data_IF_226231988741
#
_entry.id   IF_226231988741
#
_cell.length_a   1.000
_cell.length_b   1.000
_cell.length_c   1.000
_cell.angle_alpha   90.00
_cell.angle_beta   90.00
_cell.angle_gamma   90.00
#
_symmetry.space_group_name_H-M   'P 1'
#
loop_
_entity.id
_entity.type
_entity.pdbx_description
1 polymer ?
#
# COMPACT_ATOMS: atom_id res chain seq x y z
N UNK A 1 7.93 0.82 16.58
CA UNK A 1 8.31 -0.43 16.41
C UNK A 1 7.81 -0.44 14.79
N UNK A 2 6.34 -0.50 14.65
CA UNK A 2 5.97 -1.25 12.94
C UNK A 2 6.67 -0.43 12.17
N UNK A 3 7.02 0.89 11.77
CA UNK A 3 7.69 1.12 10.86
C UNK A 3 9.38 0.37 10.63
N UNK A 4 9.79 0.26 11.87
CA UNK A 4 10.99 -0.81 11.62
C UNK A 4 10.93 -2.49 11.05
N UNK A 5 9.53 -2.55 11.62
CA UNK A 5 9.62 -4.31 11.11
C UNK A 5 9.52 -4.16 9.93
N UNK A 6 8.65 -3.37 9.27
CA UNK A 6 8.27 -3.22 8.05
C UNK A 6 9.35 -2.71 7.16
N UNK A 7 10.42 -2.27 7.42
CA UNK A 7 11.66 -1.67 7.26
C UNK A 7 12.44 -3.04 7.06
N UNK A 8 12.84 -3.80 8.00
CA UNK A 8 13.42 -4.30 8.33
C UNK A 8 13.06 -5.99 7.42
N UNK A 9 11.87 -6.29 6.84
CA UNK A 9 11.19 -7.05 6.24
C UNK A 9 11.53 -7.14 4.90
N UNK A 10 11.36 -5.44 4.26
CA UNK A 10 11.63 -5.27 2.29
C UNK A 10 12.54 -5.25 2.64
N UNK A 11 13.74 -4.67 3.57
CA UNK A 11 15.55 -4.30 3.26
C UNK A 11 16.21 -5.31 3.64
N UNK A 12 15.82 -6.17 4.66
CA UNK A 12 16.80 -7.28 4.99
C UNK A 12 16.34 -9.03 4.74
N UNK A 13 14.71 -8.65 4.84
CA UNK A 13 14.04 -10.21 4.63
C UNK A 13 14.40 -10.23 3.03
N UNK A 14 13.47 -9.65 2.19
CA UNK A 14 13.04 -9.45 1.12
C UNK A 14 14.53 -8.87 0.09
N UNK A 15 15.29 -8.14 0.46
CA UNK A 15 16.28 -7.65 0.27
C UNK A 15 16.53 -6.61 -1.02
N UNK A 16 15.42 -5.92 -0.77
CA UNK A 16 14.88 -4.78 -1.46
C UNK A 16 16.02 -4.01 -1.49
N UNK A 17 16.50 -3.29 -2.38
CA UNK A 17 17.46 -2.01 -2.64
C UNK A 17 16.77 -0.82 -1.94
N UNK A 18 17.29 -0.23 -1.02
CA UNK A 18 16.94 0.97 -0.25
C UNK A 18 16.96 2.30 -1.15
N UNK A 19 17.43 2.64 -2.02
CA UNK A 19 17.16 3.37 -3.15
C UNK A 19 16.31 3.23 -4.02
N UNK A 20 15.59 1.57 -3.48
CA UNK A 20 14.13 1.68 -4.38
C UNK A 20 12.88 1.73 -3.72
N UNK A 21 12.96 2.47 -2.72
CA UNK A 21 11.82 2.84 -1.73
C UNK A 21 11.96 4.08 -1.43
N UNK A 22 10.93 4.42 -1.20
CA UNK A 22 10.68 6.18 -0.24
C UNK A 22 9.68 5.84 0.26
N UNK A 23 9.14 7.05 1.36
CA UNK A 23 8.17 6.59 2.43
C UNK A 23 7.92 7.99 2.60
N UNK A 24 6.27 8.02 2.67
CA UNK A 24 5.54 9.43 3.13
C UNK A 24 4.97 9.32 4.38
N UNK A 25 4.78 10.33 4.78
CA UNK A 25 4.09 10.60 6.31
C UNK A 25 3.01 11.43 6.14
N UNK A 26 1.72 11.58 6.83
CA UNK A 26 1.17 12.50 7.31
C UNK A 26 1.70 13.84 7.26
N UNK A 27 1.27 14.63 6.37
CA UNK A 27 1.51 16.13 6.11
C UNK A 27 1.06 17.45 7.20
N UNK A 28 -0.15 16.75 8.04
CA UNK A 28 -0.72 17.27 8.42
C UNK A 28 -2.13 17.87 8.01
N UNK A 29 -3.23 18.42 8.24
CA UNK A 29 -4.69 19.39 7.68
C UNK A 29 -4.97 19.95 8.57
N UNK A 30 -6.26 20.70 8.62
CA UNK A 30 -7.16 21.66 9.14
C UNK A 30 -7.71 20.81 10.70
N UNK A 31 -7.46 19.95 10.97
CA UNK A 31 -7.97 19.32 12.04
C UNK A 31 -6.67 18.55 12.48
N UNK A 32 -5.57 17.72 12.36
CA UNK A 32 -4.59 17.65 13.29
C UNK A 32 -3.66 18.13 12.15
N UNK A 33 -2.67 18.07 13.41
CA UNK A 33 -1.45 18.52 13.04
C UNK A 33 -0.28 17.44 12.06
N UNK A 34 0.49 18.06 11.88
CA UNK A 34 2.03 17.24 10.75
C UNK A 34 2.29 16.00 12.11
N UNK A 35 2.71 14.64 11.81
CA UNK A 35 2.94 13.59 11.92
C UNK A 35 4.82 13.94 11.96
N UNK A 36 5.25 14.57 12.49
CA UNK A 36 6.25 14.81 12.92
C UNK A 36 7.01 13.61 13.69
N UNK A 37 6.56 13.17 14.93
CA UNK A 37 6.93 11.70 15.05
C UNK A 37 7.18 10.95 14.14
N UNK A 38 6.19 10.16 13.35
CA UNK A 38 6.38 9.39 12.41
C UNK A 38 8.03 9.74 11.90
N UNK A 39 7.79 10.90 11.01
CA UNK A 39 8.97 11.51 10.22
C UNK A 39 10.22 11.61 11.20
N UNK A 40 10.29 11.89 12.25
CA UNK A 40 11.42 11.24 12.99
C UNK A 40 12.00 9.83 13.62
N UNK A 41 10.58 8.96 13.37
CA UNK A 41 11.31 7.31 13.46
C UNK A 41 11.89 7.00 12.34
N UNK A 42 11.20 7.59 10.90
CA UNK A 42 11.83 7.31 9.63
C UNK A 42 13.12 7.78 9.40
N UNK A 43 13.79 8.99 10.03
CA UNK A 43 14.96 9.18 9.92
C UNK A 43 16.04 8.66 10.88
N UNK A 44 15.62 8.21 11.96
CA UNK A 44 16.33 7.24 12.69
C UNK A 44 16.67 5.82 12.55
N UNK A 45 15.90 5.62 11.35
CA UNK A 45 15.15 3.80 10.80
C UNK A 45 16.75 4.03 9.40
N UNK A 46 16.84 5.05 9.06
CA UNK A 46 18.05 5.88 8.03
C UNK A 46 17.20 5.89 6.80
N UNK A 47 16.30 6.27 6.68
CA UNK A 47 15.65 6.60 5.54
C UNK A 47 15.94 8.14 5.41
N UNK A 48 16.87 8.68 4.50
CA UNK A 48 17.30 9.88 3.85
C UNK A 48 16.20 10.86 3.83
N UNK A 49 16.35 12.03 3.92
CA UNK A 49 15.33 12.94 3.79
C UNK A 49 14.66 13.21 2.25
N UNK A 50 15.97 13.33 1.53
CA UNK A 50 15.45 12.77 -0.26
C UNK A 50 14.28 11.73 -0.32
N UNK A 51 13.86 10.69 0.38
CA UNK A 51 13.20 9.88 0.10
C UNK A 51 11.98 9.70 1.10
N UNK A 52 12.05 11.13 1.75
CA UNK A 52 10.57 11.04 2.54
C UNK A 52 10.25 12.14 2.40
N UNK A 53 8.62 12.02 1.91
CA UNK A 53 7.51 12.93 1.40
C UNK A 53 6.54 13.32 2.36
N UNK A 54 5.91 14.64 2.41
CA UNK A 54 4.95 15.01 3.23
C UNK A 54 3.71 14.86 2.10
N UNK A 55 2.38 13.80 3.02
CA UNK A 55 1.39 13.56 2.01
C UNK A 55 0.31 14.32 2.64
N UNK A 56 -0.65 14.63 2.03
CA UNK A 56 -1.94 15.33 2.54
C UNK A 56 -3.34 14.65 2.67
N UNK A 57 -4.38 14.90 2.89
CA UNK A 57 -5.60 14.20 3.66
C UNK A 57 -5.66 12.69 2.92
N UNK A 58 -4.85 12.52 2.07
CA UNK A 58 -4.71 10.70 1.20
C UNK A 58 -4.37 10.00 2.71
N UNK A 59 -3.47 9.96 3.73
CA UNK A 59 -3.17 9.71 5.01
C UNK A 59 -3.91 9.62 6.19
N UNK A 60 -4.89 10.23 5.74
CA UNK A 60 -6.21 11.13 6.96
C UNK A 60 -7.34 10.07 7.02
N UNK A 61 -7.86 9.00 7.63
CA UNK A 61 -8.95 7.96 7.58
C UNK A 61 -9.49 7.95 9.11
N UNK A 62 -10.91 7.22 8.77
CA UNK A 62 -11.67 7.11 9.84
C UNK A 62 -12.94 7.23 9.84
N UNK A 63 -13.40 7.88 9.11
CA UNK A 63 -15.16 8.22 8.85
C UNK A 63 -15.84 6.67 8.25
N UNK A 64 -16.33 6.41 9.19
CA UNK A 64 -17.24 5.34 8.91
C UNK A 64 -18.49 6.26 8.59
N UNK A 65 -19.85 5.45 8.36
CA UNK A 65 -20.84 6.18 8.13
C UNK A 65 -21.54 6.97 8.91
N UNK A 66 -21.03 6.75 10.54
CA UNK A 66 -21.62 7.49 11.42
C UNK A 66 -20.63 8.48 11.65
N UNK A 67 -19.76 9.24 10.94
CA UNK A 67 -19.21 10.66 11.04
C UNK A 67 -18.74 10.75 12.39
N UNK A 68 -18.24 9.83 13.13
CA UNK A 68 -17.37 9.69 14.38
C UNK A 68 -17.10 8.69 14.79
N UNK A 69 -16.23 8.63 15.47
CA UNK A 69 -14.79 7.57 15.71
C UNK A 69 -13.79 7.90 15.82
N UNK A 70 -12.65 6.16 15.56
CA UNK A 70 -11.48 6.31 16.11
C UNK A 70 -10.90 6.82 14.27
N UNK A 71 -10.30 7.37 14.29
CA UNK A 71 -9.24 8.44 13.15
C UNK A 71 -7.70 7.55 13.34
N UNK A 72 -7.02 7.50 12.27
CA UNK A 72 -5.66 7.46 12.32
C UNK A 72 -5.00 7.87 11.01
N UNK A 73 -3.94 8.42 11.35
CA UNK A 73 -2.85 8.79 10.40
C UNK A 73 -2.19 7.88 10.31
N UNK A 74 -1.54 7.82 8.39
CA UNK A 74 -1.00 6.72 8.07
C UNK A 74 0.94 7.09 7.28
N UNK A 75 1.13 6.31 7.37
CA UNK A 75 2.57 6.24 6.93
C UNK A 75 2.79 5.11 5.72
N UNK A 76 3.17 5.55 4.29
CA UNK A 76 3.55 4.65 3.56
C UNK A 76 4.38 4.35 3.11
N UNK A 77 5.08 3.08 2.57
CA UNK A 77 6.33 2.37 2.09
C UNK A 77 5.96 2.71 0.82
N UNK A 78 6.63 2.94 -0.56
CA UNK A 78 6.29 3.25 -1.60
C UNK A 78 8.20 2.12 -2.71
N UNK A 79 7.86 1.93 -3.90
CA UNK A 79 8.39 1.27 -4.53
C UNK A 79 8.59 1.95 -6.08
N UNK A 80 9.88 2.82 -6.31
CA UNK A 80 9.76 3.70 -7.53
C UNK A 80 9.19 2.91 -9.03
N UNK A 81 8.99 1.52 -8.37
CA UNK A 81 8.10 0.98 -10.12
C UNK A 81 6.80 0.99 -10.02
N UNK A 82 6.18 1.18 -8.76
CA UNK A 82 4.96 1.17 -8.43
C UNK A 82 3.95 2.34 -9.05
N UNK A 83 4.71 3.24 -9.63
CA UNK A 83 4.03 4.45 -9.58
C UNK A 83 3.17 4.85 -8.70
N UNK A 84 1.84 5.02 -8.40
CA UNK A 84 0.64 5.47 -7.50
C UNK A 84 0.06 4.96 -6.50
N UNK A 85 1.21 3.54 -6.37
CA UNK A 85 0.36 2.44 -5.39
C UNK A 85 1.34 2.13 -4.35
N UNK A 86 0.70 2.81 -3.04
CA UNK A 86 1.65 2.40 -1.52
C UNK A 86 1.88 1.04 -1.28
N UNK A 87 3.59 0.37 -1.38
CA UNK A 87 3.63 -0.98 -1.47
C UNK A 87 3.39 -1.43 0.03
N UNK A 88 3.13 -1.02 1.06
CA UNK A 88 2.76 -0.82 2.33
C UNK A 88 2.40 0.12 2.74
N UNK A 89 0.66 -0.07 3.46
CA UNK A 89 0.66 1.54 4.76
C UNK A 89 0.38 0.46 5.65
N UNK A 90 0.88 1.80 6.88
CA UNK A 90 0.38 1.46 8.12
C UNK A 90 -0.33 2.87 9.07
N UNK A 91 -1.19 2.47 9.24
CA UNK A 91 -1.93 3.19 9.71
C UNK A 91 -1.96 3.40 11.94
N UNK A 92 -1.87 4.52 11.88
CA UNK A 92 -1.95 4.88 13.14
C UNK A 92 -3.11 5.39 13.94
N UNK A 93 -3.87 4.79 14.77
CA UNK A 93 -5.04 5.06 15.41
C UNK A 93 -4.61 6.28 16.63
N UNK A 94 -4.65 7.28 16.31
CA UNK A 94 -4.12 8.45 16.91
C UNK A 94 -4.97 9.62 17.42
N UNK A 95 -6.24 9.51 16.99
CA UNK A 95 -7.33 10.57 16.95
C UNK A 95 -8.53 9.74 17.12
N UNK A 96 -9.48 10.48 18.00
CA UNK A 96 -11.19 9.95 17.76
C UNK A 96 -11.81 11.18 17.38
N UNK A 97 -12.58 11.36 16.88
CA UNK A 97 -13.45 12.06 15.92
C UNK A 97 -14.78 12.00 17.29
N UNK A 98 -15.52 12.99 17.61
CA UNK A 98 -16.59 13.28 18.61
C UNK A 98 -17.72 13.39 17.78
N UNK A 99 -19.19 13.31 17.90
CA UNK A 99 -20.04 13.69 17.60
C UNK A 99 -20.26 15.03 17.15
N UNK A 100 -19.62 15.90 17.98
CA UNK A 100 -19.85 17.38 17.40
C UNK A 100 -19.00 17.64 16.08
N UNK A 101 -18.02 16.98 16.05
CA UNK A 101 -17.18 16.76 14.70
C UNK A 101 -15.36 17.19 15.40
N UNK A 102 -15.21 17.60 16.27
CA UNK A 102 -13.80 17.67 17.04
C UNK A 102 -13.31 16.06 17.04
N UNK A 103 -11.44 16.61 16.72
CA UNK A 103 -10.74 15.45 16.74
C UNK A 103 -9.78 16.00 17.85
N UNK A 104 -9.39 14.73 18.42
CA UNK A 104 -9.23 14.85 20.00
C UNK A 104 -8.09 13.33 19.99
N UNK A 105 -7.01 13.50 20.53
CA UNK A 105 -5.96 12.30 20.95
C UNK A 105 -6.27 11.41 21.86
N UNK A 106 -6.48 10.13 21.13
CA UNK A 106 -6.95 9.10 21.59
C UNK A 106 -5.81 8.20 22.67
N UNK A 107 -6.56 7.54 23.76
CA UNK A 107 -5.67 6.98 24.76
C UNK A 107 -5.13 5.88 24.32
N UNK A 108 -5.94 5.27 23.28
CA UNK A 108 -6.04 3.93 23.05
C UNK A 108 -5.59 3.50 21.39
N UNK A 109 -4.03 3.34 21.55
CA UNK A 109 -3.43 3.40 20.18
C UNK A 109 -3.41 2.57 19.65
N UNK A 110 -4.03 2.15 17.90
CA UNK A 110 -3.49 0.81 17.36
C UNK A 110 -2.91 0.84 16.49
N UNK A 111 -2.51 -0.28 15.67
CA UNK A 111 -1.08 0.21 14.65
C UNK A 111 -2.41 -1.19 13.59
N UNK A 112 -2.86 -0.94 12.24
CA UNK A 112 -2.95 -1.46 11.26
C UNK A 112 -2.01 -1.67 9.98
N UNK A 113 -1.94 -2.64 9.53
CA UNK A 113 -1.02 -2.35 8.71
C UNK A 113 -1.62 -3.16 7.24
N UNK A 114 -1.51 -2.74 6.05
CA UNK A 114 -1.71 -3.32 4.99
C UNK A 114 -0.73 -3.31 3.55
N UNK A 115 -0.44 -4.67 3.19
CA UNK A 115 0.70 -4.82 2.17
C UNK A 115 -0.13 -5.62 0.93
N UNK A 116 -0.34 -4.80 -0.07
CA UNK A 116 -0.55 -5.49 -1.46
C UNK A 116 0.57 -6.89 -1.65
N UNK A 117 -0.11 -7.94 -1.65
CA UNK A 117 0.47 -9.09 -2.07
C UNK A 117 1.12 -9.54 -3.03
N UNK A 118 0.13 -9.01 -4.45
CA UNK A 118 0.14 -8.76 -5.49
C UNK A 118 1.42 -8.02 -5.53
N UNK A 119 1.14 -6.76 -5.74
CA UNK A 119 2.29 -5.86 -5.84
C UNK A 119 3.92 -6.31 -5.52
N UNK A 120 3.90 -6.74 -3.94
CA UNK A 120 4.93 -7.44 -3.28
C UNK A 120 5.51 -8.47 -4.37
N UNK A 121 4.83 -9.55 -4.91
CA UNK A 121 5.30 -10.56 -5.87
C UNK A 121 5.93 -9.91 -6.83
N UNK A 122 4.98 -8.93 -7.55
CA UNK A 122 5.36 -7.91 -8.90
C UNK A 122 6.94 -7.45 -8.92
N UNK A 123 7.44 -6.90 -7.48
CA UNK A 123 8.63 -6.39 -6.98
C UNK A 123 9.73 -7.13 -6.63
N UNK A 124 9.30 -8.38 -6.09
CA UNK A 124 10.41 -9.47 -5.51
C UNK A 124 10.55 -9.97 -6.60
N UNK A 125 9.50 -10.73 -7.94
CA UNK A 125 9.87 -11.69 -9.37
C UNK A 125 10.31 -10.18 -10.05
N UNK A 126 10.58 -9.11 -9.72
CA UNK A 126 11.18 -8.34 -11.38
C UNK A 126 10.31 -7.91 -11.94
N UNK A 127 8.69 -8.16 -12.04
CA UNK A 127 8.21 -8.32 -13.21
C UNK A 127 7.51 -7.24 -13.26
N UNK A 128 7.19 -6.78 -14.47
CA UNK A 128 6.38 -5.31 -14.92
C UNK A 128 4.90 -5.23 -14.22
N UNK A 129 4.35 -6.53 -14.32
CA UNK A 129 2.69 -6.23 -13.85
C UNK A 129 2.36 -7.38 -12.82
N UNK A 130 1.37 -7.40 -12.68
CA UNK A 130 0.59 -8.18 -11.45
C UNK A 130 0.57 -9.85 -12.14
N UNK A 131 0.57 -9.40 -13.27
CA UNK A 131 -0.58 -10.38 -14.02
C UNK A 131 1.03 -11.10 -14.74
N UNK A 132 2.35 -10.66 -14.89
CA UNK A 132 3.14 -11.72 -15.05
C UNK A 132 3.76 -12.75 -13.50
N UNK A 133 3.42 -12.48 -12.51
CA UNK A 133 3.61 -13.43 -11.35
C UNK A 133 3.25 -14.82 -11.60
N UNK A 134 3.83 -15.32 -10.95
CA UNK A 134 3.12 -16.74 -10.60
C UNK A 134 1.95 -16.99 -9.96
N UNK A 135 1.46 -15.81 -9.49
CA UNK A 135 0.09 -16.11 -8.92
C UNK A 135 -0.87 -15.40 -10.21
N UNK A 136 -0.72 -14.94 -11.19
CA UNK A 136 -1.58 -14.90 -12.67
C UNK A 136 -1.27 -15.87 -13.69
N UNK A 137 -0.57 -15.74 -13.77
CA UNK A 137 0.59 -16.83 -15.05
C UNK A 137 -0.01 -17.61 -15.43
N UNK A 138 -0.17 -18.60 -14.36
CA UNK A 138 -1.31 -20.30 -14.57
C UNK A 138 -3.01 -19.99 -15.43
N UNK A 139 -3.09 -18.79 -15.18
CA UNK A 139 -4.77 -18.85 -15.39
C UNK A 139 -4.42 -17.89 -16.65
N UNK A 140 -3.75 -17.30 -16.65
CA UNK A 140 -3.26 -16.56 -18.08
C UNK A 140 -3.06 -17.63 -19.27
N UNK A 141 -2.02 -18.00 -18.35
CA UNK A 141 -1.86 -19.86 -19.79
C UNK A 141 -3.03 -20.41 -19.71
N UNK A 142 -3.57 -20.45 -19.04
CA UNK A 142 -4.98 -21.43 -19.37
C UNK A 142 -5.85 -20.81 -19.98
N UNK A 143 -6.36 -19.45 -20.14
CA UNK A 143 -6.66 -18.56 -20.54
C UNK A 143 -6.29 -19.04 -22.34
N UNK A 144 -5.21 -18.78 -22.10
CA UNK A 144 -4.17 -18.87 -23.56
C UNK A 144 -5.02 -20.27 -24.51
N UNK A 145 -4.89 -21.14 -23.64
CA UNK A 145 -4.99 -22.40 -23.77
C UNK A 145 -6.42 -22.82 -24.36
N UNK A 146 -7.62 -22.08 -23.63
CA UNK A 146 -8.88 -22.17 -23.79
C UNK A 146 -9.45 -21.15 -24.98
N UNK A 147 -9.16 -20.29 -25.13
CA UNK A 147 -9.02 -18.93 -26.26
C UNK A 147 -8.53 -19.21 -27.48
N UNK A 148 -7.56 -20.02 -27.24
CA UNK A 148 -6.46 -19.67 -28.80
C UNK A 148 -5.82 -18.70 -29.30
N UNK A 149 -6.07 -17.63 -28.26
CA UNK A 149 -5.56 -16.28 -27.91
C UNK A 149 -4.48 -15.96 -27.00
N UNK A 150 -3.53 -15.37 -27.68
CA UNK A 150 -2.22 -14.79 -26.97
C UNK A 150 -2.19 -14.02 -26.20
N UNK A 151 -1.77 -13.58 -24.97
CA UNK A 151 -1.47 -12.59 -24.21
C UNK A 151 -0.56 -11.60 -24.42
N UNK A 152 -0.05 -10.50 -24.42
CA UNK A 152 0.49 -9.70 -24.86
C UNK A 152 1.14 -9.38 -26.42
N UNK A 153 0.10 -9.83 -26.98
CA UNK A 153 0.12 -9.21 -28.75
C UNK A 153 -1.20 -8.21 -29.17
N UNK A 154 -1.81 -7.63 -27.82
CA UNK A 154 -3.07 -6.22 -28.06
C UNK A 154 -3.22 -6.12 -27.05
N UNK A 155 -3.25 -4.78 -26.97
CA UNK A 155 -3.89 -4.34 -25.84
C UNK A 155 -5.51 -4.23 -25.48
N UNK A 156 -5.94 -4.71 -26.07
CA UNK A 156 -7.37 -5.38 -26.23
C UNK A 156 -7.46 -6.34 -25.50
N UNK A 157 -7.35 -7.53 -26.51
CA UNK A 157 -7.45 -8.76 -25.65
C UNK A 157 -6.46 -8.56 -24.05
N UNK A 158 -5.52 -8.45 -24.50
CA UNK A 158 -4.74 -8.23 -22.48
C UNK A 158 -5.39 -8.09 -21.88
N UNK A 159 -6.07 -6.50 -22.25
CA UNK A 159 -7.35 -5.89 -21.05
C UNK A 159 -8.10 -7.20 -20.57
N UNK A 160 -8.51 -8.15 -21.71
CA UNK A 160 -9.77 -8.96 -21.66
C UNK A 160 -8.79 -10.36 -21.16
N UNK A 161 -7.66 -10.61 -20.99
CA UNK A 161 -7.68 -11.57 -20.34
C UNK A 161 -7.12 -11.26 -18.61
N UNK A 162 -6.96 -10.17 -18.14
CA UNK A 162 -6.93 -9.69 -17.09
C UNK A 162 -7.69 -9.55 -16.86
N UNK A 163 -8.74 -9.07 -17.23
CA UNK A 163 -10.26 -9.50 -16.73
C UNK A 163 -11.05 -10.21 -16.07
N UNK A 164 -10.63 -11.48 -17.04
CA UNK A 164 -10.89 -12.78 -16.75
C UNK A 164 -10.55 -13.40 -15.76
N UNK A 165 -8.78 -12.86 -16.16
CA UNK A 165 -8.25 -13.83 -14.45
C UNK A 165 -8.77 -12.94 -13.59
N UNK A 166 -8.73 -12.08 -13.62
CA UNK A 166 -9.32 -11.02 -12.28
C UNK A 166 -10.68 -11.66 -11.87
N UNK A 167 -11.60 -11.82 -12.41
CA UNK A 167 -12.93 -12.43 -12.25
C UNK A 167 -12.82 -13.91 -11.74
N UNK A 168 -12.14 -14.38 -12.28
CA UNK A 168 -11.88 -15.95 -11.69
C UNK A 168 -11.26 -16.16 -10.54
N UNK A 169 -10.16 -15.36 -10.10
CA UNK A 169 -9.81 -15.21 -8.89
C UNK A 169 -11.15 -14.80 -7.70
N UNK A 170 -11.91 -13.72 -8.07
CA UNK A 170 -12.69 -13.07 -7.12
C UNK A 170 -14.09 -14.13 -7.16
N UNK A 171 -14.18 -15.10 -7.79
CA UNK A 171 -15.54 -15.82 -8.11
C UNK A 171 -15.23 -17.02 -7.25
N UNK A 172 -13.82 -17.73 -6.95
CA UNK A 172 -13.25 -18.37 -6.37
C UNK A 172 -13.12 -18.11 -4.90
N UNK A 173 -12.49 -17.17 -4.63
CA UNK A 173 -12.04 -16.25 -2.91
C UNK A 173 -13.82 -16.58 -2.26
N UNK A 174 -15.15 -16.41 -2.44
CA UNK A 174 -15.92 -16.33 -2.06
C UNK A 174 -16.77 -17.45 -1.66
#
# INVERSE_FOLDING_TARGET
EACTLAWTFLTKTLTIPKDHLYVSYFGGNSEVPEDVETRKIWRKIGVPDSSLRKSSDSHFFGLDKSGFGAVAVSTQIHHKRLQNSCLWNIDFTNYTRHKDGRVVTTDKMHVDTGMRLEDLACVVQGVSSVYETDLFLPIIRKIEQVSHKKYKRNSNLDTSFRVVADLIRAQCAT
#
